data_IF_026063976789
#
_entry.id   IF_026063976789
#
_cell.length_a   1.000
_cell.length_b   1.000
_cell.length_c   1.000
_cell.angle_alpha   90.00
_cell.angle_beta   90.00
_cell.angle_gamma   90.00
#
_symmetry.space_group_name_H-M   'P 1'
#
loop_
_entity.id
_entity.type
_entity.pdbx_description
1 polymer ?
#
# COMPACT_ATOMS: atom_id res chain seq x y z
N UNK A 1 -16.12 9.37 -3.10
CA UNK A 1 -14.75 8.95 -2.25
C UNK A 1 -14.42 8.21 -2.60
N UNK A 2 -12.93 7.89 -2.83
CA UNK A 2 -12.11 7.10 -3.61
C UNK A 2 -10.96 6.86 -2.20
N UNK A 3 -11.25 7.19 -1.06
CA UNK A 3 -10.37 6.57 0.21
C UNK A 3 -10.14 5.53 0.25
N UNK A 4 -8.85 5.38 0.74
CA UNK A 4 -8.59 3.94 0.68
C UNK A 4 -6.93 4.03 1.43
N UNK A 5 -7.14 2.67 2.04
CA UNK A 5 -5.41 2.42 2.46
C UNK A 5 -5.16 1.25 1.06
N UNK A 6 -3.74 0.97 1.24
CA UNK A 6 -3.30 -0.18 0.99
C UNK A 6 -2.05 -0.57 1.63
N UNK A 7 -1.37 -1.53 1.46
CA UNK A 7 -0.47 -2.53 2.30
C UNK A 7 0.38 -2.55 0.74
N UNK A 8 1.54 -1.95 1.13
CA UNK A 8 2.37 -2.59 -0.18
C UNK A 8 3.51 -3.12 0.34
N UNK A 9 3.62 -4.26 -0.13
CA UNK A 9 4.70 -5.13 0.42
C UNK A 9 5.84 -5.53 -0.98
N UNK A 10 7.06 -5.34 -0.74
CA UNK A 10 8.11 -5.16 -1.65
C UNK A 10 9.19 -6.19 -0.97
N UNK A 11 10.04 -6.58 -2.31
CA UNK A 11 11.37 -7.25 -2.28
C UNK A 11 12.19 -7.64 -3.52
N UNK A 12 14.01 -7.63 -3.43
CA UNK A 12 14.35 -7.66 -4.31
C UNK A 12 14.70 -9.17 -4.35
N UNK A 13 14.45 -10.02 -3.14
CA UNK A 13 15.25 -11.38 -2.96
C UNK A 13 14.05 -12.70 -3.32
N UNK A 14 12.80 -11.84 -2.90
CA UNK A 14 11.77 -13.05 -2.80
C UNK A 14 11.00 -12.68 -3.83
N UNK A 15 10.55 -13.86 -4.50
CA UNK A 15 9.36 -13.98 -5.10
C UNK A 15 8.14 -14.25 -4.58
N UNK A 16 8.00 -14.79 -3.58
CA UNK A 16 6.81 -14.83 -3.20
C UNK A 16 6.51 -14.63 -1.45
N UNK A 17 5.43 -14.73 -1.08
CA UNK A 17 5.14 -13.78 0.58
C UNK A 17 5.25 -15.26 1.21
N UNK A 18 5.81 -15.08 2.39
CA UNK A 18 5.37 -16.27 3.04
C UNK A 18 4.28 -16.75 3.54
N UNK A 19 4.54 -18.63 3.79
CA UNK A 19 2.99 -19.31 3.82
C UNK A 19 2.33 -18.52 5.06
N UNK A 20 1.29 -18.45 5.27
CA UNK A 20 0.61 -18.41 6.50
C UNK A 20 0.33 -16.76 6.88
N UNK A 21 1.24 -15.75 6.05
CA UNK A 21 1.30 -14.46 6.39
C UNK A 21 0.35 -13.73 6.15
N UNK A 22 -0.37 -14.23 5.48
CA UNK A 22 -2.16 -13.87 5.02
C UNK A 22 -3.15 -14.75 5.41
N UNK A 23 -4.48 -14.24 6.05
CA UNK A 23 -5.44 -15.06 6.02
C UNK A 23 -5.57 -15.71 4.73
N UNK A 24 -6.06 -17.27 5.05
CA UNK A 24 -6.74 -18.20 4.34
C UNK A 24 -8.31 -18.01 3.34
N UNK A 25 -9.13 -17.20 4.29
CA UNK A 25 -10.45 -16.79 3.70
C UNK A 25 -9.79 -15.29 3.12
N UNK A 26 -9.56 -15.24 1.94
CA UNK A 26 -9.52 -13.92 1.29
C UNK A 26 -10.67 -13.50 1.07
N UNK A 27 -11.05 -12.28 1.00
CA UNK A 27 -12.32 -11.87 0.20
C UNK A 27 -12.22 -10.19 -0.70
N UNK A 28 -10.56 -10.09 -1.07
CA UNK A 28 -9.58 -9.43 -1.58
C UNK A 28 -8.70 -9.84 -2.65
N UNK A 29 -8.55 -8.73 -3.55
CA UNK A 29 -7.87 -9.48 -4.69
C UNK A 29 -6.27 -8.54 -4.16
N UNK A 30 -5.24 -9.34 -4.32
CA UNK A 30 -3.75 -9.06 -4.30
C UNK A 30 -3.02 -9.18 -5.69
N UNK A 31 -2.53 -7.87 -6.21
CA UNK A 31 -1.84 -7.42 -7.17
C UNK A 31 -0.65 -7.66 -6.90
N UNK A 32 0.53 -8.38 -7.72
CA UNK A 32 1.27 -8.95 -7.84
C UNK A 32 2.26 -8.36 -9.01
N UNK A 33 3.02 -8.06 -8.89
CA UNK A 33 3.94 -7.00 -9.95
C UNK A 33 5.43 -7.28 -10.23
N UNK A 34 6.12 -7.82 -11.29
CA UNK A 34 7.96 -8.26 -11.15
C UNK A 34 8.06 -6.96 -11.81
N UNK A 35 8.66 -6.20 -11.02
CA UNK A 35 8.99 -4.67 -12.44
C UNK A 35 10.72 -5.01 -13.19
N UNK A 36 10.98 -6.47 -13.37
CA UNK A 36 11.44 -6.84 -14.41
C UNK A 36 10.89 -7.64 -15.46
N UNK A 37 9.63 -8.26 -14.88
CA UNK A 37 8.93 -8.70 -16.37
C UNK A 37 8.78 -8.28 -17.72
N UNK A 38 8.98 -8.47 -18.84
CA UNK A 38 9.27 -8.24 -19.86
C UNK A 38 8.12 -6.95 -20.38
N UNK A 39 6.36 -7.35 -19.90
CA UNK A 39 5.77 -6.51 -19.90
C UNK A 39 6.06 -5.41 -19.31
N UNK A 40 6.19 -5.32 -17.58
CA UNK A 40 6.48 -4.15 -17.28
C UNK A 40 7.57 -3.42 -17.65
N UNK A 41 8.85 -3.86 -18.07
CA UNK A 41 10.05 -3.46 -18.93
C UNK A 41 9.02 -2.52 -20.11
N UNK A 42 8.47 -3.20 -21.07
CA UNK A 42 7.89 -2.43 -21.54
C UNK A 42 6.87 -1.16 -21.91
N UNK A 43 5.91 -1.46 -20.79
CA UNK A 43 5.41 -0.69 -20.12
C UNK A 43 6.35 0.68 -19.27
N UNK A 44 7.68 0.42 -19.21
CA UNK A 44 7.92 1.58 -18.63
C UNK A 44 9.19 2.28 -19.58
N UNK A 45 9.62 1.48 -20.81
CA UNK A 45 10.13 2.45 -21.82
C UNK A 45 9.03 2.89 -22.75
N UNK A 46 7.65 2.53 -22.47
CA UNK A 46 6.74 3.67 -23.03
C UNK A 46 6.25 4.40 -22.44
N UNK A 47 6.58 4.45 -21.09
CA UNK A 47 6.74 6.07 -20.44
C UNK A 47 7.75 6.34 -20.15
N UNK A 48 9.29 6.25 -20.44
CA UNK A 48 10.14 7.30 -20.74
C UNK A 48 10.04 7.83 -21.84
N UNK A 49 9.35 6.76 -23.12
CA UNK A 49 9.08 7.67 -24.45
C UNK A 49 7.83 8.85 -23.90
N UNK A 50 7.09 9.13 -23.17
CA UNK A 50 6.26 10.48 -22.30
C UNK A 50 7.12 11.22 -21.66
N UNK A 51 8.45 10.96 -21.41
CA UNK A 51 9.13 11.99 -20.09
C UNK A 51 8.89 11.24 -18.87
N UNK A 52 8.02 10.32 -18.78
CA UNK A 52 8.01 9.64 -17.38
C UNK A 52 8.82 8.91 -17.13
N UNK A 53 9.99 8.72 -15.92
CA UNK A 53 10.93 8.04 -15.40
C UNK A 53 10.43 7.28 -14.82
N UNK A 54 10.61 5.98 -14.72
CA UNK A 54 11.23 5.13 -12.96
C UNK A 54 11.89 5.56 -12.20
N UNK A 55 11.48 5.88 -10.90
CA UNK A 55 12.26 5.63 -9.95
C UNK A 55 13.22 4.90 -9.69
N UNK A 56 14.29 5.54 -9.39
CA UNK A 56 15.65 4.27 -9.14
C UNK A 56 15.08 3.63 -8.11
N UNK A 57 16.01 2.46 -7.95
CA UNK A 57 15.80 1.58 -6.56
C UNK A 57 14.20 1.21 -6.13
N UNK A 58 13.03 1.03 -6.95
CA UNK A 58 12.36 0.16 -7.23
C UNK A 58 12.60 -1.04 -6.76
N UNK A 59 12.40 -1.67 -5.69
CA UNK A 59 12.46 -3.16 -5.55
C UNK A 59 11.73 -3.99 -6.36
N UNK A 60 12.13 -4.95 -6.98
CA UNK A 60 11.55 -6.11 -8.22
C UNK A 60 10.49 -6.58 -7.94
N UNK A 61 10.33 -7.26 -7.24
CA UNK A 61 8.98 -7.69 -6.60
C UNK A 61 7.94 -6.89 -5.83
N UNK A 62 6.85 -6.54 -5.84
CA UNK A 62 5.74 -6.20 -5.35
C UNK A 62 4.50 -6.93 -5.16
N UNK A 63 3.77 -6.64 -3.76
CA UNK A 63 2.57 -7.41 -3.64
C UNK A 63 1.73 -5.60 -3.08
N UNK A 64 0.33 -6.10 -3.45
CA UNK A 64 -0.22 -4.60 -3.25
C UNK A 64 -1.55 -5.39 -3.22
N UNK A 65 -2.48 -4.94 -1.91
CA UNK A 65 -3.78 -4.47 -1.47
C UNK A 65 -4.18 -4.05 -0.96
N UNK A 66 -5.54 -3.53 -1.16
CA UNK A 66 -6.09 -2.23 -0.63
C UNK A 66 -7.72 -2.49 0.16
N UNK A 67 -8.15 -1.39 1.53
CA UNK A 67 -9.52 -1.33 1.74
C UNK A 67 -10.25 -0.99 0.44
N UNK A 68 -9.95 -0.50 -0.45
CA UNK A 68 -10.71 0.07 -1.77
C UNK A 68 -12.12 -0.42 -1.62
N UNK A 69 -13.58 -0.13 -1.36
CA UNK A 69 -14.99 -0.83 -1.66
C UNK A 69 -15.04 -1.85 -0.65
N UNK A 70 -14.10 -2.27 0.29
CA UNK A 70 -14.13 -3.14 1.28
C UNK A 70 -14.67 -1.39 3.14
N UNK A 71 -14.11 -0.59 3.01
CA UNK A 71 -14.83 0.32 3.76
C UNK A 71 -15.18 1.88 3.62
N UNK A 72 -15.70 2.17 4.23
CA UNK A 72 -16.71 3.52 3.61
C UNK A 72 -16.37 4.63 4.15
N UNK A 73 -16.38 5.72 3.62
CA UNK A 73 -15.61 7.04 4.69
C UNK A 73 -14.42 7.53 4.09
N UNK A 74 -13.88 7.91 5.10
CA UNK A 74 -12.57 9.12 5.02
C UNK A 74 -11.51 8.72 6.91
N UNK A 75 -12.31 7.54 7.17
CA UNK A 75 -11.66 7.00 8.90
C UNK A 75 -10.33 6.09 8.35
N UNK A 76 -9.61 6.82 8.64
CA UNK A 76 -7.62 6.55 8.13
C UNK A 76 -7.18 5.58 9.01
N UNK A 77 -8.11 5.23 10.63
CA UNK A 77 -8.08 4.11 11.20
C UNK A 77 -9.06 3.10 11.04
N UNK A 78 -10.03 3.13 10.50
CA UNK A 78 -10.90 1.77 9.50
C UNK A 78 -10.13 1.24 8.62
N UNK A 79 -9.69 2.56 7.82
CA UNK A 79 -9.31 1.26 6.48
C UNK A 79 -7.86 0.83 6.69
N UNK A 80 -6.85 1.38 8.24
CA UNK A 80 -5.51 1.11 8.19
C UNK A 80 -6.32 -0.45 8.96
N UNK A 81 -7.06 -0.81 9.99
CA UNK A 81 -7.46 -1.72 10.73
C UNK A 81 -7.76 -2.78 9.96
N UNK A 82 -8.60 -2.52 8.70
CA UNK A 82 -8.96 -3.52 7.83
C UNK A 82 -7.81 -3.99 6.88
N UNK A 83 -6.83 -3.27 6.66
CA UNK A 83 -5.72 -4.00 6.01
C UNK A 83 -5.19 -4.69 6.59
N UNK A 84 -4.99 -4.75 7.95
CA UNK A 84 -3.88 -4.95 8.88
C UNK A 84 -4.64 -6.74 9.57
N UNK A 85 -5.57 -6.45 9.34
CA UNK A 85 -7.16 -7.19 9.67
C UNK A 85 -7.17 -8.60 8.33
N UNK A 86 -6.34 -8.23 7.08
CA UNK A 86 -5.87 -9.21 6.43
C UNK A 86 -4.90 -10.14 6.82
N UNK A 87 -3.72 -9.59 7.43
CA UNK A 87 -3.10 -10.51 8.17
C UNK A 87 -3.41 -11.20 9.02
N UNK A 88 -2.31 -12.85 8.86
CA UNK A 88 -2.26 -13.62 10.40
C UNK A 88 -2.41 -12.73 11.60
N UNK A 89 -3.12 -13.04 12.29
CA UNK A 89 -3.42 -12.62 13.68
C UNK A 89 -1.91 -12.74 14.54
N UNK A 90 -0.93 -13.79 14.00
CA UNK A 90 0.38 -14.26 14.85
C UNK A 90 1.42 -13.38 14.31
N UNK A 91 1.28 -12.81 13.26
CA UNK A 91 2.20 -12.71 11.93
C UNK A 91 2.23 -10.82 12.13
N UNK A 92 3.55 -9.94 12.43
CA UNK A 92 3.50 -8.86 12.59
C UNK A 92 4.21 -8.58 10.92
N UNK A 93 4.13 -7.45 10.68
CA UNK A 93 4.82 -6.94 9.28
C UNK A 93 6.10 -6.91 9.50
N UNK A 94 6.59 -6.14 10.91
CA UNK A 94 8.02 -6.57 11.00
C UNK A 94 8.57 -7.68 10.96
N UNK A 95 7.62 -8.80 10.95
CA UNK A 95 8.71 -10.31 11.30
C UNK A 95 8.91 -10.19 9.54
N UNK A 96 8.17 -9.70 8.55
CA UNK A 96 8.24 -10.17 7.36
C UNK A 96 9.45 -8.76 6.83
N UNK A 97 10.01 -7.90 7.91
CA UNK A 97 10.52 -6.74 7.31
C UNK A 97 12.18 -7.46 7.62
N UNK A 98 12.09 -8.36 9.06
CA UNK A 98 13.39 -9.84 9.44
C UNK A 98 13.45 -10.74 8.10
N UNK A 99 12.59 -10.79 7.65
CA UNK A 99 12.96 -11.73 6.12
C UNK A 99 12.76 -11.15 5.14
N UNK A 100 13.37 -9.80 4.99
CA UNK A 100 14.02 -9.24 3.83
C UNK A 100 12.70 -8.17 2.93
N UNK A 101 11.76 -8.08 3.11
CA UNK A 101 10.77 -7.62 2.81
C UNK A 101 11.03 -6.18 3.02
N UNK A 102 10.31 -5.17 2.77
CA UNK A 102 9.82 -3.66 2.61
C UNK A 102 8.56 -4.05 2.77
N UNK A 103 7.38 -3.11 4.00
CA UNK A 103 6.40 -2.77 3.83
C UNK A 103 6.05 -1.45 4.10
N UNK A 104 5.23 -0.98 3.41
CA UNK A 104 4.46 0.26 3.69
C UNK A 104 2.98 0.20 4.01
N UNK A 105 2.40 0.92 4.68
CA UNK A 105 1.15 1.69 4.73
C UNK A 105 1.01 2.35 3.78
N UNK A 106 0.17 2.62 2.70
CA UNK A 106 -0.21 4.10 1.94
C UNK A 106 -1.48 4.75 1.96
N UNK A 107 -2.05 5.89 2.68
CA UNK A 107 -3.46 5.76 2.64
C UNK A 107 -3.77 7.36 1.71
N UNK A 108 -4.49 6.95 0.73
CA UNK A 108 -5.36 7.75 -0.20
C UNK A 108 -6.36 8.83 -0.38
N UNK A 109 -5.94 10.24 -0.18
CA UNK A 109 -7.11 10.74 0.11
C UNK A 109 -6.93 11.70 -0.42
N UNK A 110 -8.78 11.91 -1.02
CA UNK A 110 -9.34 12.51 -2.17
C UNK A 110 -9.95 14.04 -1.37
N UNK A 111 -8.67 14.97 -1.60
CA UNK A 111 -8.45 15.92 -0.79
C UNK A 111 -9.40 16.93 -1.39
N UNK A 112 -10.56 17.37 -0.64
CA UNK A 112 -11.61 18.91 -1.55
C UNK A 112 -11.18 20.03 -1.65
N UNK A 113 -9.69 20.07 -1.22
CA UNK A 113 -9.62 21.78 -0.11
C UNK A 113 -10.68 22.64 0.05
N UNK A 114 -11.01 21.67 1.24
CA UNK A 114 -11.90 22.74 2.36
C UNK A 114 -10.88 22.49 3.82
N UNK A 115 -9.62 22.62 3.31
CA UNK A 115 -8.85 22.81 4.70
C UNK A 115 -8.80 21.61 5.48
N UNK A 116 -9.39 20.66 5.73
CA UNK A 116 -9.37 19.66 6.39
C UNK A 116 -8.22 18.38 5.79
N UNK A 117 -7.60 17.72 6.62
CA UNK A 117 -6.82 16.56 6.25
C UNK A 117 -6.88 15.38 7.58
N UNK A 118 -6.30 14.31 6.78
CA UNK A 118 -6.30 12.62 7.70
C UNK A 118 -6.05 13.13 8.39
N UNK A 119 -6.59 12.75 9.89
CA UNK A 119 -6.37 13.03 11.11
C UNK A 119 -5.33 11.49 11.68
N UNK A 120 -4.12 11.58 12.06
CA UNK A 120 -3.57 10.37 12.75
C UNK A 120 -3.88 10.18 14.51
N UNK A 121 -4.60 9.66 14.62
CA UNK A 121 -4.93 9.26 15.96
C UNK A 121 -3.72 8.93 16.96
N UNK A 122 -3.76 8.97 18.63
CA UNK A 122 -2.78 7.60 18.77
C UNK A 122 -3.35 6.06 18.96
N UNK A 123 -4.97 6.16 18.59
CA UNK A 123 -4.64 4.49 18.20
C UNK A 123 -4.02 4.30 16.97
N UNK A 124 -4.27 5.07 15.60
CA UNK A 124 -3.28 4.67 14.31
C UNK A 124 -1.80 4.54 14.78
N UNK A 125 -1.17 5.80 15.76
CA UNK A 125 0.35 5.77 16.29
C UNK A 125 0.42 3.97 16.88
N UNK A 126 -0.15 3.64 17.80
CA UNK A 126 -0.03 2.34 18.56
C UNK A 126 -0.12 1.21 17.21
N UNK A 127 -1.08 1.30 16.60
CA UNK A 127 -0.95 0.08 15.26
C UNK A 127 0.39 -0.26 14.09
N UNK A 128 0.63 1.73 14.13
CA UNK A 128 2.03 1.36 13.18
C UNK A 128 3.48 1.39 14.38
N UNK A 129 3.24 1.07 15.36
CA UNK A 129 4.54 0.99 16.16
C UNK A 129 4.49 -0.30 16.54
N UNK A 130 3.57 -0.82 17.25
CA UNK A 130 2.78 -2.29 16.99
C UNK A 130 3.68 -3.18 15.78
N UNK A 131 3.27 -2.64 14.29
CA UNK A 131 3.80 -3.44 13.47
C UNK A 131 5.07 -2.69 13.11
N UNK A 132 5.26 -2.19 13.56
CA UNK A 132 6.73 -1.17 12.90
C UNK A 132 6.80 -0.98 11.72
N UNK A 133 5.97 -0.19 11.30
CA UNK A 133 5.52 0.40 9.84
C UNK A 133 4.91 1.67 9.54
N UNK A 134 5.46 2.26 8.46
CA UNK A 134 5.16 3.59 8.24
C UNK A 134 3.68 3.55 7.30
N UNK A 135 3.36 5.05 7.78
CA UNK A 135 2.14 5.53 7.03
C UNK A 135 2.38 6.82 5.73
N UNK A 136 1.91 6.55 5.26
CA UNK A 136 2.57 7.26 3.52
C UNK A 136 1.09 8.37 3.32
N UNK A 137 0.51 9.57 3.39
CA UNK A 137 -0.61 9.97 2.47
C UNK A 137 -0.52 10.34 1.40
N UNK A 138 -1.10 9.79 0.55
CA UNK A 138 -1.03 10.39 -1.42
C UNK A 138 -2.25 11.11 -1.33
N UNK A 139 -1.71 12.55 -1.50
CA UNK A 139 -2.83 13.72 -1.69
C UNK A 139 -2.70 13.74 -3.09
N UNK A 140 -4.37 13.89 -3.58
CA UNK A 140 -4.45 13.92 -5.05
C UNK A 140 -5.39 15.38 -4.84
N UNK A 141 -5.71 16.43 -5.67
CA UNK A 141 -5.92 17.75 -5.36
C UNK A 141 -6.58 18.01 -6.77
N UNK A 142 -8.06 17.52 -6.79
CA UNK A 142 -8.59 17.85 -8.21
C UNK A 142 -9.00 19.00 -8.47
N UNK A 143 -7.79 19.46 -9.50
CA UNK A 143 -8.09 20.72 -10.14
C UNK A 143 -8.95 21.07 -10.69
N UNK A 144 -9.89 21.18 -10.95
CA UNK A 144 -11.23 22.19 -11.71
C UNK A 144 -10.08 22.58 -12.71
N UNK A 145 -10.36 22.34 -14.41
CA UNK A 145 -9.81 22.62 -15.30
C UNK A 145 -11.27 24.08 -15.70
N UNK A 146 -10.79 25.22 -15.27
CA UNK A 146 -11.28 26.30 -15.71
C UNK A 146 -11.28 26.33 -17.15
#
# INVERSE_FOLDING_TARGET
MTDFCSLHIRSDVHAKLPEGFLKSRRKFQIVFEDNESPERLACFDRLARKGVHKRVGLPRYQWTFSSEGFVNGFDVYEHLRWVLDQVHADFLLSQLQNLGFQCLLQFYWEGNGTGGGPLVTPQIAELLVQHSVGLQFGFYLEVEKD
#
